data_IF_094110104350
#
_entry.id   IF_094110104350
#
_cell.length_a   1.000
_cell.length_b   1.000
_cell.length_c   1.000
_cell.angle_alpha   90.00
_cell.angle_beta   90.00
_cell.angle_gamma   90.00
#
_symmetry.space_group_name_H-M   'P 1'
#
loop_
_entity.id
_entity.type
_entity.pdbx_description
1 polymer ?
#
# COMPACT_ATOMS: atom_id res chain seq x y z
N UNK A 1 -29.43 -12.34 5.10
CA UNK A 1 -28.55 -11.31 5.50
C UNK A 1 -27.21 -12.46 4.46
N UNK A 2 -27.11 -12.26 3.49
CA UNK A 2 -26.38 -12.95 2.50
C UNK A 2 -25.15 -12.74 3.15
N UNK A 3 -24.07 -13.64 3.24
CA UNK A 3 -22.55 -13.24 4.07
C UNK A 3 -21.80 -13.78 2.63
N UNK A 4 -21.30 -11.64 2.13
CA UNK A 4 -20.45 -11.81 0.74
C UNK A 4 -19.00 -12.94 1.30
N UNK A 5 -19.32 -13.71 0.57
CA UNK A 5 -17.82 -14.41 0.82
C UNK A 5 -16.47 -13.65 0.48
N UNK A 6 -15.91 -13.13 1.33
CA UNK A 6 -14.43 -12.06 1.00
C UNK A 6 -13.83 -13.33 0.05
N UNK A 7 -13.74 -13.46 -1.05
CA UNK A 7 -13.09 -13.84 -1.96
C UNK A 7 -11.32 -14.11 -1.18
N UNK A 8 -11.05 -15.05 -0.86
CA UNK A 8 -9.48 -14.77 -0.43
C UNK A 8 -8.60 -14.35 -1.30
N UNK A 9 -8.21 -13.40 -1.33
CA UNK A 9 -6.98 -12.39 -2.07
C UNK A 9 -5.88 -13.85 -2.14
N UNK A 10 -5.35 -13.68 -3.29
CA UNK A 10 -4.08 -14.57 -3.42
C UNK A 10 -3.57 -14.32 -2.61
N UNK A 11 -2.16 -14.57 -1.76
CA UNK A 11 -1.44 -14.54 -1.16
C UNK A 11 -0.54 -13.14 -2.23
N UNK A 12 -0.18 -12.28 -1.33
CA UNK A 12 0.46 -11.10 -2.03
C UNK A 12 1.00 -10.09 -1.59
N UNK A 13 2.57 -10.02 -1.98
CA UNK A 13 3.35 -8.28 -1.53
C UNK A 13 4.52 -7.98 -2.51
N UNK A 14 4.09 -6.34 -2.80
CA UNK A 14 5.03 -5.74 -3.07
C UNK A 14 6.14 -4.86 -2.92
N UNK A 15 7.53 -5.07 -3.05
CA UNK A 15 8.49 -3.62 -2.56
C UNK A 15 8.18 -2.98 -3.02
N UNK A 16 8.17 -1.69 -3.31
CA UNK A 16 7.39 -0.26 -3.72
C UNK A 16 8.56 0.48 -3.96
N UNK A 17 9.08 1.70 -4.72
CA UNK A 17 9.71 2.72 -4.38
C UNK A 17 9.44 4.10 -4.80
N UNK A 18 8.64 4.86 -4.29
CA UNK A 18 7.78 6.21 -4.47
C UNK A 18 8.12 7.36 -4.20
N UNK A 19 7.41 8.50 -4.41
CA UNK A 19 7.18 9.56 -3.70
C UNK A 19 5.54 9.92 -3.26
N UNK A 20 5.89 10.52 -2.08
CA UNK A 20 4.61 10.68 -1.12
C UNK A 20 4.21 11.97 -1.80
N UNK A 21 2.92 11.98 -2.65
CA UNK A 21 2.29 13.32 -3.25
C UNK A 21 1.16 13.96 -2.08
N UNK A 22 0.37 13.21 -1.09
CA UNK A 22 -0.67 13.59 -0.25
C UNK A 22 -1.09 12.50 0.63
N UNK A 23 -1.01 13.19 1.99
CA UNK A 23 -1.52 12.35 2.89
C UNK A 23 -2.57 12.62 3.65
N UNK A 24 -3.30 12.03 3.67
CA UNK A 24 -5.18 12.46 4.32
C UNK A 24 -5.08 11.18 5.45
N UNK A 25 -6.46 11.94 5.95
CA UNK A 25 -6.36 10.62 7.18
C UNK A 25 -7.71 9.63 6.62
N UNK A 26 -7.39 8.05 6.90
CA UNK A 26 -7.87 6.92 6.00
C UNK A 26 -9.12 6.84 6.36
N UNK A 27 -9.95 6.14 6.48
CA UNK A 27 -11.20 5.65 7.16
C UNK A 27 -10.84 5.44 8.53
N UNK A 28 -12.32 5.20 9.52
CA UNK A 28 -12.02 5.17 10.86
C UNK A 28 -11.53 4.00 10.96
N UNK A 29 -10.68 3.74 12.17
CA UNK A 29 -9.66 3.27 12.25
C UNK A 29 -8.36 2.60 12.25
N UNK A 30 -8.20 2.98 10.51
CA UNK A 30 -7.30 2.65 9.51
C UNK A 30 -5.94 3.71 9.52
N UNK A 31 -5.91 4.72 10.25
CA UNK A 31 -4.78 5.60 10.57
C UNK A 31 -4.99 6.43 9.18
N UNK A 32 -3.44 6.83 8.88
CA UNK A 32 -3.10 7.75 7.20
C UNK A 32 -3.60 6.59 6.03
N UNK A 33 -3.57 7.89 5.16
CA UNK A 33 -3.44 7.08 3.91
C UNK A 33 -2.71 8.12 3.04
N UNK A 34 -2.23 7.63 2.41
CA UNK A 34 -0.68 8.06 1.51
C UNK A 34 -0.88 7.84 -0.38
N UNK A 35 -1.13 9.15 -0.89
CA UNK A 35 -0.92 8.78 -1.67
C UNK A 35 1.04 8.66 -2.24
N UNK A 36 1.00 7.71 -3.25
CA UNK A 36 2.27 7.43 -3.58
C UNK A 36 2.64 7.17 -5.28
N UNK A 37 3.18 8.49 -5.74
CA UNK A 37 3.68 7.85 -7.29
C UNK A 37 4.84 6.59 -7.42
N UNK A 38 4.20 5.57 -7.73
CA UNK A 38 4.95 4.46 -8.11
C UNK A 38 6.49 4.86 -8.71
N UNK A 39 7.35 4.65 -8.17
CA UNK A 39 8.74 4.47 -9.74
C UNK A 39 9.26 3.43 -9.93
N UNK A 40 9.37 2.67 -8.67
CA UNK A 40 9.87 1.60 -8.89
C UNK A 40 9.37 0.68 -8.12
N UNK A 41 8.91 -0.83 -8.51
CA UNK A 41 8.34 -2.23 -8.24
C UNK A 41 9.34 -3.49 -8.58
N UNK A 42 9.18 -4.11 -6.84
CA UNK A 42 10.15 -5.25 -7.06
C UNK A 42 9.45 -6.36 -6.23
N UNK A 43 9.87 -7.49 -7.02
CA UNK A 43 9.02 -9.05 -6.70
C UNK A 43 9.56 -9.09 -5.05
N UNK A 44 8.32 -9.88 -4.41
CA UNK A 44 8.75 -10.62 -2.72
C UNK A 44 8.91 -12.23 -3.15
N UNK A 45 9.72 -12.82 -3.01
CA UNK A 45 9.96 -14.22 -3.62
C UNK A 45 8.39 -14.88 -2.36
N UNK A 46 7.61 -16.16 -3.37
CA UNK A 46 6.59 -16.22 -3.51
C UNK A 46 5.33 -15.77 -3.30
N UNK A 47 5.37 -14.01 -3.23
CA UNK A 47 4.19 -13.75 -3.51
C UNK A 47 3.84 -12.74 -4.76
N UNK A 48 2.57 -13.04 -5.34
CA UNK A 48 2.26 -11.52 -6.38
C UNK A 48 2.52 -10.30 -6.22
N UNK A 49 3.17 -9.74 -7.94
CA UNK A 49 3.31 -8.54 -7.53
C UNK A 49 2.43 -7.61 -8.01
N UNK A 50 1.72 -7.29 -7.06
CA UNK A 50 0.35 -6.34 -7.77
C UNK A 50 0.43 -5.15 -7.48
N UNK A 51 1.52 -4.49 -7.06
CA UNK A 51 1.89 -2.91 -7.60
C UNK A 51 2.88 -2.43 -8.89
N UNK A 52 3.31 -3.57 -9.91
CA UNK A 52 3.79 -3.72 -11.38
C UNK A 52 2.70 -3.23 -11.72
N UNK A 53 1.54 -3.54 -12.18
CA UNK A 53 0.34 -2.77 -13.08
C UNK A 53 0.56 -0.95 -12.47
N UNK A 54 0.93 -0.20 -11.71
CA UNK A 54 1.25 0.86 -11.37
C UNK A 54 2.24 1.58 -11.34
N UNK A 55 3.75 0.81 -11.57
CA UNK A 55 4.23 1.34 -12.26
C UNK A 55 4.06 2.93 -13.08
N UNK A 56 4.75 4.19 -12.23
CA UNK A 56 4.57 5.61 -13.09
C UNK A 56 3.36 6.05 -12.43
N UNK A 57 2.48 5.43 -11.79
CA UNK A 57 1.18 5.74 -11.93
C UNK A 57 0.98 6.57 -10.39
N UNK A 58 0.39 6.94 -9.55
CA UNK A 58 -0.45 7.11 -8.19
C UNK A 58 -1.13 6.04 -7.45
N UNK A 59 -0.98 5.47 -6.57
CA UNK A 59 -1.61 4.58 -5.88
C UNK A 59 -1.79 5.42 -4.39
N UNK A 60 -3.19 4.91 -3.56
CA UNK A 60 -2.87 5.28 -2.13
C UNK A 60 -2.69 3.86 -1.14
N UNK A 61 -1.85 4.13 -0.30
CA UNK A 61 -1.15 3.27 0.72
C UNK A 61 -2.09 3.60 2.01
N UNK A 62 -2.93 2.32 2.32
CA UNK A 62 -3.46 2.63 3.72
C UNK A 62 -2.51 2.10 5.27
N UNK A 63 -1.82 2.97 5.71
CA UNK A 63 -1.31 2.95 6.89
C UNK A 63 -1.39 3.25 8.60
N UNK A 64 -1.26 2.31 9.05
CA UNK A 64 -1.83 1.47 10.60
C UNK A 64 -1.92 2.90 11.31
N UNK A 65 -2.36 3.40 12.61
CA UNK A 65 -2.04 3.94 13.21
C UNK A 65 -1.17 4.01 14.14
N UNK A 66 -0.74 2.67 14.24
CA UNK A 66 0.35 2.09 15.16
C UNK A 66 1.92 2.85 14.48
N UNK A 67 1.90 3.46 13.40
CA UNK A 67 3.55 3.30 12.67
C UNK A 67 3.45 4.71 13.83
N UNK A 68 4.76 4.60 14.00
CA UNK A 68 5.71 5.27 14.81
C UNK A 68 6.50 6.35 13.74
N UNK A 69 6.89 5.92 12.71
CA UNK A 69 7.43 6.89 11.66
C UNK A 69 6.59 7.80 11.22
N UNK A 70 7.39 9.17 11.29
CA UNK A 70 6.91 9.81 10.55
C UNK A 70 7.05 10.30 9.28
N UNK A 71 6.20 10.59 8.33
CA UNK A 71 6.93 10.87 6.83
C UNK A 71 6.25 11.88 6.25
N UNK A 72 6.54 12.90 5.27
CA UNK A 72 6.25 14.05 4.92
C UNK A 72 5.57 13.95 3.36
N UNK A 73 5.10 14.67 2.54
CA UNK A 73 4.57 15.16 1.25
C UNK A 73 5.85 15.43 0.95
N UNK A 74 6.16 14.42 -0.14
CA UNK A 74 7.58 14.86 -1.07
C UNK A 74 8.61 13.84 -0.50
N UNK A 75 8.65 13.25 0.53
CA UNK A 75 9.29 12.35 0.40
C UNK A 75 9.40 11.28 0.12
N UNK A 76 10.43 10.87 -0.46
CA UNK A 76 10.96 9.22 -1.73
C UNK A 76 11.17 8.37 -0.42
N UNK A 77 10.19 7.27 -0.70
CA UNK A 77 9.73 5.88 0.12
C UNK A 77 10.38 4.76 -0.43
N UNK A 78 10.88 3.29 0.11
CA UNK A 78 10.73 2.00 -0.09
C UNK A 78 9.50 2.00 1.15
N UNK A 79 8.97 1.12 0.81
CA UNK A 79 7.24 0.22 1.14
C UNK A 79 6.90 -0.83 1.02
N UNK A 80 7.17 -1.82 1.57
CA UNK A 80 6.72 -3.21 1.73
C UNK A 80 5.21 -2.97 1.57
N UNK A 81 4.19 -3.20 0.50
CA UNK A 81 3.03 -3.22 0.86
C UNK A 81 2.33 -4.57 0.60
N UNK A 82 0.71 -5.07 0.57
CA UNK A 82 0.29 -5.66 0.02
C UNK A 82 -1.50 -5.21 -0.30
N UNK A 83 -2.08 -5.87 -1.19
CA UNK A 83 -3.23 -5.56 -1.92
C UNK A 83 -4.48 -6.64 -1.45
N UNK A 84 -5.42 -5.62 -0.66
CA UNK A 84 -6.66 -6.32 -0.05
C UNK A 84 -7.54 -5.69 -1.20
N UNK A 85 -8.33 -6.43 -1.80
CA UNK A 85 -9.33 -6.34 -2.72
C UNK A 85 -10.44 -7.36 -3.12
N UNK A 86 -11.14 -7.49 -3.96
CA UNK A 86 -11.80 -8.02 -4.68
C UNK A 86 -11.82 -7.67 -6.39
N UNK A 87 -12.80 -8.18 -6.71
CA UNK A 87 -13.08 -7.79 -8.60
C UNK A 87 -13.58 -6.80 -8.69
N UNK A 88 -14.32 -5.78 -7.64
CA UNK A 88 -15.03 -4.66 -7.61
C UNK A 88 -13.96 -3.34 -7.10
N UNK A 89 -12.71 -3.78 -6.19
CA UNK A 89 -12.26 -2.96 -5.76
C UNK A 89 -11.24 -3.00 -5.30
N UNK A 90 -9.85 -2.67 -4.40
CA UNK A 90 -9.11 -2.52 -3.24
C UNK A 90 -8.31 -1.49 -3.08
N UNK A 91 -7.59 -1.82 -2.47
CA UNK A 91 -6.87 -0.89 -1.39
C UNK A 91 -5.38 -1.74 -1.45
N UNK A 92 -4.38 -0.65 -1.39
CA UNK A 92 -3.06 -1.12 -0.59
C UNK A 92 -2.59 -1.16 0.73
N UNK A 93 -2.33 -1.72 1.34
CA UNK A 93 -2.24 -1.65 2.85
C UNK A 93 -0.54 -1.71 2.95
N UNK A 94 0.36 -0.96 3.95
CA UNK A 94 0.91 -1.38 4.86
C UNK A 94 1.57 -2.33 5.26
N UNK A 95 2.80 -3.11 5.19
CA UNK A 95 2.87 -4.25 5.94
C UNK A 95 3.61 -4.12 7.36
N UNK A 96 3.21 -3.88 8.45
CA UNK A 96 4.11 -3.20 9.88
C UNK A 96 4.57 -2.15 9.39
N UNK A 97 5.70 -1.72 9.97
CA UNK A 97 6.66 -0.63 9.96
C UNK A 97 7.52 -0.75 8.72
N UNK A 98 7.63 -1.61 7.75
CA UNK A 98 8.49 -1.91 6.74
C UNK A 98 8.16 -0.64 5.37
N UNK A 99 8.79 0.27 6.09
CA UNK A 99 9.03 1.35 5.36
C UNK A 99 10.22 2.18 5.86
N UNK A 100 10.81 2.79 4.57
CA UNK A 100 12.30 3.20 5.33
C UNK A 100 12.06 4.93 3.67
N UNK A 101 13.08 5.79 4.22
CA UNK A 101 12.92 6.86 3.64
C UNK A 101 14.28 6.68 2.74
N UNK A 102 14.36 7.84 1.38
CA UNK A 102 15.59 6.73 0.03
C UNK A 102 15.92 7.90 -0.44
#
# INVERSE_FOLDING_TARGET
MTLKHSVPSAPNQSIIQGQILKIEKGPEGIGNAWSVKVEVTQDVSGYANFANRYLGKEITILVHPEMKKAFHIQDKIKASIFFQGDERGGSFFLIGDKVEMI
#
